data_IF_755435359912
#
_entry.id   IF_755435359912
#
_cell.length_a   1.000
_cell.length_b   1.000
_cell.length_c   1.000
_cell.angle_alpha   90.00
_cell.angle_beta   90.00
_cell.angle_gamma   90.00
#
_symmetry.space_group_name_H-M   'P 1'
#
loop_
_entity.id
_entity.type
_entity.pdbx_description
1 polymer ?
#
# COMPACT_ATOMS: atom_id res chain seq x y z
N UNK A 1 27.59 -25.27 -62.67
CA UNK A 1 28.13 -25.58 -61.25
C UNK A 1 27.28 -24.39 -60.83
N UNK A 2 26.13 -24.17 -60.12
CA UNK A 2 25.74 -23.47 -59.52
C UNK A 2 26.07 -23.72 -58.09
N UNK A 3 26.60 -23.29 -57.20
CA UNK A 3 26.43 -23.04 -55.50
C UNK A 3 25.54 -22.36 -54.81
N UNK A 4 24.28 -22.56 -54.14
CA UNK A 4 23.58 -22.13 -53.87
C UNK A 4 23.82 -21.58 -52.39
N UNK A 5 23.85 -20.42 -52.31
CA UNK A 5 23.92 -19.65 -51.18
C UNK A 5 22.87 -19.94 -50.25
N UNK A 6 23.02 -20.46 -49.11
CA UNK A 6 22.04 -20.56 -48.19
C UNK A 6 22.17 -19.26 -47.10
N UNK A 7 21.35 -18.54 -47.04
CA UNK A 7 21.26 -17.24 -45.94
C UNK A 7 20.29 -17.51 -45.00
N UNK A 8 21.29 -18.30 -43.72
CA UNK A 8 20.31 -18.14 -42.76
C UNK A 8 20.18 -16.97 -42.05
N UNK A 9 18.84 -17.18 -41.98
CA UNK A 9 18.06 -15.84 -41.69
C UNK A 9 18.40 -15.90 -40.14
N UNK A 10 18.98 -15.62 -39.38
CA UNK A 10 18.79 -15.73 -37.58
C UNK A 10 17.70 -15.09 -37.10
N UNK A 11 16.27 -15.31 -36.79
CA UNK A 11 15.52 -15.09 -36.21
C UNK A 11 15.78 -14.29 -34.75
N UNK A 12 17.09 -13.16 -34.09
CA UNK A 12 17.04 -12.84 -32.85
C UNK A 12 15.26 -12.42 -32.34
N UNK A 13 14.47 -13.74 -31.87
CA UNK A 13 13.45 -13.56 -31.32
C UNK A 13 13.76 -12.85 -29.39
N UNK A 14 14.17 -11.62 -29.67
CA UNK A 14 14.45 -10.41 -28.49
C UNK A 14 13.02 -11.19 -27.64
N UNK A 15 13.42 -11.60 -26.23
CA UNK A 15 12.76 -12.23 -25.29
C UNK A 15 12.36 -10.80 -24.66
N UNK A 16 11.73 -10.30 -25.10
CA UNK A 16 11.26 -8.85 -24.15
C UNK A 16 10.47 -9.84 -23.07
N UNK A 17 11.26 -9.84 -21.76
CA UNK A 17 10.98 -10.14 -20.35
C UNK A 17 9.87 -9.13 -19.76
N UNK A 18 8.75 -9.93 -20.45
CA UNK A 18 6.87 -9.20 -19.52
C UNK A 18 6.99 -9.57 -18.65
N UNK A 19 7.40 -8.30 -17.60
CA UNK A 19 7.33 -8.52 -16.06
C UNK A 19 6.22 -8.62 -15.84
N UNK A 20 5.56 -9.68 -15.08
CA UNK A 20 4.32 -9.58 -14.69
C UNK A 20 4.50 -9.79 -13.31
N UNK A 21 3.41 -8.66 -13.36
CA UNK A 21 3.37 -8.25 -11.98
C UNK A 21 2.62 -9.41 -11.52
N UNK A 22 3.00 -10.34 -10.11
CA UNK A 22 2.89 -11.07 -9.41
C UNK A 22 1.66 -10.82 -8.35
N UNK A 23 0.88 -11.25 -8.63
CA UNK A 23 -0.76 -11.24 -7.60
C UNK A 23 -0.98 -12.04 -6.66
N UNK A 24 -0.74 -11.95 -5.48
CA UNK A 24 -0.59 -12.56 -4.45
C UNK A 24 -1.70 -12.67 -3.28
N UNK A 25 -2.62 -13.70 -2.76
CA UNK A 25 -3.48 -13.33 -1.78
C UNK A 25 -2.89 -13.46 -0.32
N UNK A 26 -2.89 -12.84 0.11
CA UNK A 26 -2.53 -12.91 2.11
C UNK A 26 -3.94 -13.91 2.49
N UNK A 27 -2.76 -14.71 3.69
CA UNK A 27 -3.76 -15.19 4.60
C UNK A 27 -4.78 -14.22 5.44
N UNK A 28 -5.99 -14.85 5.58
CA UNK A 28 -6.99 -13.88 6.55
C UNK A 28 -6.43 -13.57 7.64
N UNK A 29 -6.43 -12.83 8.37
CA UNK A 29 -5.84 -12.11 9.67
C UNK A 29 -6.88 -11.77 10.75
N UNK A 30 -6.78 -12.09 11.88
CA UNK A 30 -7.87 -11.44 12.87
C UNK A 30 -6.86 -10.39 13.23
N UNK A 31 -7.27 -9.06 13.54
CA UNK A 31 -6.46 -7.62 14.23
C UNK A 31 -7.67 -7.16 14.89
N UNK A 32 -7.18 -5.71 15.29
CA UNK A 32 -7.74 -4.93 16.22
C UNK A 32 -7.57 -3.73 15.41
N UNK A 33 -9.00 -3.20 14.54
CA UNK A 33 -9.39 -2.22 13.74
C UNK A 33 -9.47 -0.95 14.81
N UNK A 34 -9.25 0.34 14.58
CA UNK A 34 -9.24 1.57 15.08
C UNK A 34 -9.82 2.38 14.05
N UNK A 35 -11.32 2.89 14.55
CA UNK A 35 -11.79 3.33 13.71
C UNK A 35 -12.19 5.01 14.01
N UNK A 36 -11.39 6.31 13.58
CA UNK A 36 -11.37 7.05 13.58
C UNK A 36 -12.39 8.53 12.73
N UNK A 37 -12.87 9.60 13.50
CA UNK A 37 -13.64 10.59 12.63
C UNK A 37 -12.76 12.14 13.33
N UNK A 38 -12.77 13.14 12.46
CA UNK A 38 -12.16 14.16 12.49
C UNK A 38 -10.72 13.92 13.41
N UNK A 39 -10.20 13.29 13.39
CA UNK A 39 -9.28 12.76 14.62
C UNK A 39 -9.20 12.45 15.89
N UNK A 40 -10.37 12.09 16.09
CA UNK A 40 -11.06 11.75 17.36
C UNK A 40 -11.20 9.90 16.77
N UNK A 41 -10.68 9.19 18.13
CA UNK A 41 -11.02 7.55 18.19
C UNK A 41 -12.43 7.47 18.59
N UNK A 42 -13.25 6.91 17.64
CA UNK A 42 -14.94 6.87 18.20
C UNK A 42 -14.58 5.49 18.22
N UNK A 43 -13.99 3.83 17.42
CA UNK A 43 -14.32 2.51 18.07
C UNK A 43 -12.67 2.09 18.04
N UNK A 44 -12.32 0.87 19.03
CA UNK A 44 -12.03 0.38 18.52
C UNK A 44 -12.83 -1.14 18.84
N UNK A 45 -12.24 -2.48 17.68
CA UNK A 45 -12.78 -3.41 17.33
C UNK A 45 -12.11 -4.85 17.18
N UNK A 46 -12.20 -5.93 17.20
CA UNK A 46 -11.78 -6.61 16.47
C UNK A 46 -12.47 -6.67 15.24
N UNK A 47 -11.27 -7.12 14.21
CA UNK A 47 -11.93 -7.12 12.53
C UNK A 47 -10.90 -8.10 12.13
N UNK A 48 -11.37 -9.10 11.32
CA UNK A 48 -11.44 -10.14 10.20
C UNK A 48 -10.60 -9.58 8.83
N UNK A 49 -9.21 -9.31 8.64
CA UNK A 49 -8.93 -8.89 7.01
C UNK A 49 -8.57 -9.89 6.28
N UNK A 50 -8.84 -9.37 5.44
CA UNK A 50 -8.41 -9.96 3.84
C UNK A 50 -7.57 -8.89 2.73
N UNK A 51 -6.62 -9.69 2.29
CA UNK A 51 -5.80 -8.66 1.57
C UNK A 51 -5.53 -9.90 -0.33
N UNK A 52 -5.33 -8.70 -0.80
CA UNK A 52 -4.49 -9.01 -2.12
C UNK A 52 -3.69 -8.21 -2.36
N UNK A 53 -2.59 -8.47 -2.53
CA UNK A 53 -1.07 -7.31 -3.41
C UNK A 53 -0.86 -7.71 -4.87
N UNK A 54 0.05 -6.97 -5.29
CA UNK A 54 0.51 -6.90 -6.12
C UNK A 54 1.96 -6.60 -6.25
N UNK A 55 3.15 -7.01 -6.80
CA UNK A 55 4.23 -6.09 -7.06
C UNK A 55 4.59 -6.41 -8.51
N UNK A 56 5.74 -5.15 -8.81
CA UNK A 56 6.04 -4.87 -9.76
C UNK A 56 6.19 -3.33 -10.07
N UNK A 57 5.94 -2.88 -11.51
CA UNK A 57 6.03 -1.36 -11.84
C UNK A 57 5.33 -0.63 -10.55
N UNK A 58 3.78 -1.16 -10.87
CA UNK A 58 2.69 -0.71 -9.80
C UNK A 58 2.92 -1.61 -8.63
N UNK A 59 2.97 -0.95 -7.21
CA UNK A 59 2.54 -1.69 -6.39
C UNK A 59 1.42 -1.32 -5.47
N UNK A 60 0.56 -1.99 -5.75
CA UNK A 60 -0.77 -2.04 -5.31
C UNK A 60 -1.26 -3.54 -3.64
N UNK A 61 -2.63 -2.62 -2.71
CA UNK A 61 -2.85 -3.30 -1.70
C UNK A 61 -4.19 -3.26 -1.81
N UNK A 62 -5.28 -4.08 -1.86
CA UNK A 62 -6.73 -4.36 -1.97
C UNK A 62 -6.74 -5.15 -0.50
N UNK A 63 -7.42 -4.34 0.44
CA UNK A 63 -8.08 -4.89 1.77
C UNK A 63 -9.02 -5.20 2.11
N UNK A 64 -9.90 -5.83 2.92
CA UNK A 64 -11.37 -6.31 3.17
C UNK A 64 -11.24 -6.34 4.56
N UNK A 65 -11.67 -5.12 5.73
CA UNK A 65 -12.07 -5.31 6.90
C UNK A 65 -13.83 -6.13 7.27
N UNK A 66 -13.70 -7.21 7.60
CA UNK A 66 -15.05 -7.60 8.39
C UNK A 66 -15.00 -7.14 9.85
N UNK A 67 -15.35 -5.93 10.22
CA UNK A 67 -15.78 -5.92 11.63
C UNK A 67 -16.38 -6.61 12.48
N UNK A 68 -16.26 -6.78 14.23
CA UNK A 68 -17.05 -7.33 14.38
C UNK A 68 -18.50 -7.10 14.73
N UNK A 69 -19.14 -6.02 14.30
CA UNK A 69 -20.52 -5.61 13.73
C UNK A 69 -21.13 -5.73 12.93
N UNK A 70 -20.60 -6.35 11.80
CA UNK A 70 -20.87 -6.72 10.83
C UNK A 70 -20.59 -6.37 9.32
N UNK A 71 -20.22 -4.64 9.79
CA UNK A 71 -19.70 -3.53 8.57
C UNK A 71 -18.48 -4.56 8.09
N UNK A 72 -18.05 -3.81 6.70
CA UNK A 72 -17.06 -4.44 6.06
C UNK A 72 -16.51 -3.25 5.74
N UNK A 73 -15.64 -2.70 5.60
CA UNK A 73 -14.40 -1.52 4.80
C UNK A 73 -13.75 -2.09 4.04
N UNK A 74 -13.56 -1.38 2.52
CA UNK A 74 -12.63 -1.73 1.53
C UNK A 74 -11.87 -0.75 1.50
N UNK A 75 -10.66 -1.11 1.41
CA UNK A 75 -9.20 -0.30 1.32
C UNK A 75 -8.56 -0.44 -0.10
N UNK A 76 -8.22 0.37 -0.77
CA UNK A 76 -7.33 0.11 -1.83
C UNK A 76 -5.98 0.89 -1.31
N UNK A 77 -4.56 0.74 -1.98
CA UNK A 77 -3.34 1.55 -1.92
C UNK A 77 -2.71 1.20 -2.92
N UNK A 78 -1.66 2.42 -3.40
CA UNK A 78 -1.55 1.91 -4.46
C UNK A 78 0.01 3.09 -4.82
N UNK A 79 1.42 2.34 -4.66
CA UNK A 79 2.40 2.75 -5.32
C UNK A 79 2.69 2.83 -6.60
N UNK A 80 3.20 3.87 -7.13
CA UNK A 80 3.50 4.21 -8.56
C UNK A 80 4.36 5.18 -8.80
N UNK A 81 4.82 5.54 -10.22
CA UNK A 81 5.60 6.42 -10.81
C UNK A 81 4.21 7.61 -11.35
N UNK A 82 4.63 8.53 -11.39
CA UNK A 82 3.41 10.00 -12.17
C UNK A 82 3.47 8.96 -13.11
N UNK A 83 4.06 8.50 -14.39
CA UNK A 83 4.07 8.53 -15.75
C UNK A 83 2.83 7.23 -15.75
N UNK A 84 2.75 6.42 -14.34
CA UNK A 84 1.78 5.14 -14.65
C UNK A 84 0.49 5.79 -14.14
N UNK A 85 0.01 6.83 -13.41
CA UNK A 85 -1.18 7.24 -13.72
C UNK A 85 -1.94 6.98 -14.51
N UNK A 86 -3.31 6.86 -13.98
CA UNK A 86 -4.50 7.18 -14.77
C UNK A 86 -5.53 8.02 -15.20
N UNK A 87 -5.78 8.47 -15.53
CA UNK A 87 -6.73 9.81 -15.44
C UNK A 87 -7.69 9.91 -14.38
N UNK A 88 -8.20 8.24 -14.38
CA UNK A 88 -9.33 8.51 -12.69
C UNK A 88 -8.52 8.41 -11.13
N UNK A 89 -6.98 8.29 -11.58
CA UNK A 89 -6.19 8.15 -9.98
C UNK A 89 -5.98 9.87 -9.52
N UNK A 90 -6.73 9.98 -8.19
CA UNK A 90 -7.25 11.36 -7.56
C UNK A 90 -5.44 11.00 -6.32
N UNK A 91 -4.66 12.27 -6.67
CA UNK A 91 -3.55 12.39 -5.96
C UNK A 91 -3.92 13.49 -4.85
N UNK A 92 -3.93 12.57 -3.66
CA UNK A 92 -4.14 13.38 -2.61
C UNK A 92 -2.95 13.49 -1.89
N UNK A 93 -2.29 14.84 -1.09
CA UNK A 93 -0.75 15.03 -1.16
C UNK A 93 -0.11 13.41 0.10
N UNK A 94 0.81 13.38 -1.04
CA UNK A 94 1.71 12.10 -0.97
C UNK A 94 2.15 11.64 1.06
N UNK A 95 1.90 11.42 1.24
CA UNK A 95 2.50 11.19 2.94
C UNK A 95 3.94 10.51 2.97
N UNK A 96 4.58 10.65 2.00
CA UNK A 96 6.12 10.05 2.05
C UNK A 96 6.71 9.57 0.87
N UNK A 97 6.18 10.00 -0.52
CA UNK A 97 6.92 9.44 -1.29
C UNK A 97 8.35 9.88 -1.90
N UNK A 98 8.04 11.78 -1.53
CA UNK A 98 8.78 12.48 -2.11
C UNK A 98 10.53 12.78 -1.60
N UNK A 99 10.44 12.32 0.01
CA UNK A 99 12.02 11.97 0.59
C UNK A 99 12.62 11.02 0.18
N UNK A 100 11.94 10.12 -0.31
CA UNK A 100 13.27 8.39 0.27
C UNK A 100 13.08 8.00 -1.35
N UNK A 101 12.17 7.94 -2.04
CA UNK A 101 11.79 7.31 -3.39
C UNK A 101 12.41 7.95 -4.39
N UNK A 102 12.68 9.36 -4.96
CA UNK A 102 12.83 10.65 -5.96
C UNK A 102 11.70 10.84 -6.32
N UNK A 103 11.58 12.12 -6.64
CA UNK A 103 10.35 12.81 -7.20
C UNK A 103 9.33 11.99 -7.55
N UNK A 104 9.45 11.51 -8.71
CA UNK A 104 8.58 10.92 -9.32
C UNK A 104 7.46 9.82 -8.77
N UNK A 105 7.36 9.53 -7.37
CA UNK A 105 6.61 8.77 -6.52
C UNK A 105 5.74 9.07 -6.04
N UNK A 106 4.08 8.49 -6.68
CA UNK A 106 3.23 8.65 -5.53
C UNK A 106 2.20 7.66 -5.30
N UNK A 107 1.94 7.90 -4.42
CA UNK A 107 0.81 7.29 -3.41
C UNK A 107 -0.58 7.50 -3.29
N UNK A 108 -1.43 6.40 -4.10
CA UNK A 108 -2.69 6.77 -3.92
C UNK A 108 -3.40 5.58 -3.35
N UNK A 109 -4.53 6.33 -2.32
CA UNK A 109 -5.68 5.28 -1.29
C UNK A 109 -6.89 5.88 -2.02
N UNK A 110 -7.38 4.83 -1.40
CA UNK A 110 -9.39 4.95 -1.50
C UNK A 110 -9.76 4.39 -0.08
N UNK A 111 -10.97 4.32 0.43
CA UNK A 111 -11.72 3.79 1.47
C UNK A 111 -13.02 3.83 0.57
N UNK A 112 -13.87 2.83 0.56
CA UNK A 112 -14.91 2.35 0.38
C UNK A 112 -15.01 3.01 -1.52
N UNK A 113 -13.97 3.19 -2.01
CA UNK A 113 -13.67 3.96 -3.24
C UNK A 113 -13.76 5.23 -3.29
N UNK A 114 -13.76 6.12 -2.26
CA UNK A 114 -13.54 7.62 -2.30
C UNK A 114 -11.78 7.49 -1.82
N UNK A 115 -11.56 8.71 -2.15
CA UNK A 115 -10.35 9.33 -2.04
C UNK A 115 -9.36 9.08 -0.53
N UNK A 116 -8.38 9.01 -0.29
CA UNK A 116 -7.82 8.77 1.18
C UNK A 116 -6.28 8.78 1.16
N UNK A 117 -5.66 9.80 2.63
CA UNK A 117 -4.68 9.59 2.25
C UNK A 117 -4.01 8.43 3.29
N UNK A 118 -2.73 8.54 3.52
CA UNK A 118 -2.31 7.20 3.83
C UNK A 118 -1.61 8.19 5.51
N UNK A 119 -1.91 7.80 6.50
CA UNK A 119 -0.98 8.11 7.94
C UNK A 119 -0.91 7.32 8.65
N UNK A 120 0.26 7.62 9.99
CA UNK A 120 0.52 6.56 10.76
C UNK A 120 0.10 7.57 11.81
N UNK A 121 -0.46 6.74 12.66
CA UNK A 121 -0.39 6.99 13.94
C UNK A 121 0.58 6.40 15.56
N UNK A 122 0.51 7.14 16.24
CA UNK A 122 1.06 6.25 17.75
C UNK A 122 0.13 6.05 18.54
N UNK A 123 0.26 4.19 18.62
CA UNK A 123 -0.60 3.41 19.49
C UNK A 123 -1.38 3.99 20.82
N UNK A 124 -0.29 4.59 21.35
CA UNK A 124 0.11 5.35 23.12
C UNK A 124 -0.92 6.51 23.18
N UNK A 125 -1.24 7.03 22.20
CA UNK A 125 -2.07 8.50 22.35
C UNK A 125 -2.95 8.89 21.27
N UNK A 126 -2.31 8.30 19.96
CA UNK A 126 -3.46 7.88 18.49
C UNK A 126 -2.45 9.55 18.24
N UNK A 127 -2.03 9.82 18.76
CA UNK A 127 -1.46 11.40 17.56
C UNK A 127 -1.34 11.02 16.16
N UNK A 128 -1.54 11.89 15.03
CA UNK A 128 -0.51 11.44 13.99
C UNK A 128 0.89 12.01 13.93
N UNK A 129 1.43 10.96 13.62
CA UNK A 129 3.15 11.48 13.14
C UNK A 129 3.41 11.85 12.53
N UNK A 130 4.23 12.42 12.54
CA UNK A 130 4.99 13.23 11.23
C UNK A 130 6.04 12.73 10.50
N UNK A 131 6.58 13.59 9.84
CA UNK A 131 7.27 12.44 8.82
C UNK A 131 8.51 12.19 9.44
N UNK A 132 9.02 13.22 10.45
CA UNK A 132 10.49 12.63 10.84
C UNK A 132 10.30 11.64 11.88
N UNK A 133 9.17 11.98 12.35
CA UNK A 133 9.02 10.89 13.80
C UNK A 133 9.09 9.23 12.81
N UNK A 134 7.96 9.27 11.81
CA UNK A 134 7.90 8.17 10.99
C UNK A 134 9.56 7.51 10.12
N UNK A 135 10.20 8.39 9.56
CA UNK A 135 11.52 8.19 9.52
C UNK A 135 12.52 7.90 10.23
N UNK A 136 12.78 8.90 10.89
CA UNK A 136 13.57 9.10 11.82
C UNK A 136 13.94 7.67 12.89
N UNK A 137 12.74 7.04 13.09
CA UNK A 137 12.61 5.91 13.96
C UNK A 137 12.73 4.71 12.97
N UNK A 138 12.15 4.74 11.86
CA UNK A 138 12.24 3.31 10.83
C UNK A 138 13.84 3.33 10.98
N UNK A 139 14.92 3.62 10.17
CA UNK A 139 16.12 3.37 10.51
C UNK A 139 16.97 2.77 11.48
N UNK A 140 16.67 3.25 12.48
CA UNK A 140 16.41 2.56 14.49
C UNK A 140 16.19 1.43 14.20
N UNK A 141 15.09 1.22 14.24
CA UNK A 141 14.28 -0.07 14.79
C UNK A 141 14.02 -0.80 13.98
N UNK A 142 14.52 -2.46 14.75
CA UNK A 142 14.00 -3.37 14.46
C UNK A 142 12.36 -3.64 13.93
N UNK A 143 11.91 -4.14 12.84
CA UNK A 143 10.64 -4.75 12.57
C UNK A 143 10.03 -4.86 14.01
N UNK A 144 10.73 -5.90 14.69
CA UNK A 144 9.62 -6.14 15.88
C UNK A 144 9.28 -4.51 16.79
N UNK A 145 9.96 -3.59 16.61
CA UNK A 145 10.30 -2.57 17.71
C UNK A 145 9.14 -1.77 17.28
N UNK A 146 7.89 -1.58 15.68
CA UNK A 146 7.13 -0.98 15.41
C UNK A 146 5.80 -1.47 16.02
N UNK A 147 5.93 -2.34 17.11
CA UNK A 147 4.91 -2.14 17.56
C UNK A 147 3.63 -1.24 17.58
N UNK A 148 4.46 -0.22 18.65
CA UNK A 148 3.19 0.80 18.80
C UNK A 148 3.03 1.90 17.99
N UNK A 149 2.71 1.56 16.48
CA UNK A 149 1.91 2.39 15.50
C UNK A 149 0.96 1.50 14.79
N UNK A 150 0.12 2.39 14.34
CA UNK A 150 -0.47 2.37 13.51
C UNK A 150 -0.57 2.88 12.10
N UNK A 151 -0.80 1.69 11.46
CA UNK A 151 -0.82 1.95 9.90
C UNK A 151 -2.28 2.79 9.34
N UNK A 152 -2.66 3.64 9.15
CA UNK A 152 -4.16 4.36 8.50
C UNK A 152 -4.31 5.06 7.07
N UNK A 153 -5.51 4.61 6.79
CA UNK A 153 -6.14 5.63 5.85
C UNK A 153 -7.17 6.65 6.31
N UNK A 154 -7.25 7.69 6.02
CA UNK A 154 -8.17 8.77 6.70
C UNK A 154 -8.89 9.33 4.69
N UNK A 155 -10.14 9.58 5.10
CA UNK A 155 -10.92 10.31 3.97
C UNK A 155 -10.09 11.72 4.03
N UNK A 156 -10.46 12.48 2.79
CA UNK A 156 -9.94 13.54 3.05
C UNK A 156 -10.44 14.77 3.56
N UNK A 157 -11.82 14.74 4.27
CA UNK A 157 -12.80 15.61 4.83
C UNK A 157 -12.36 14.91 6.37
N UNK A 158 -11.41 14.08 6.52
CA UNK A 158 -11.66 13.80 7.90
C UNK A 158 -12.77 12.93 8.54
N UNK A 159 -14.04 12.48 7.81
CA UNK A 159 -15.16 12.18 8.32
C UNK A 159 -14.63 10.46 8.68
N UNK A 160 -13.96 10.27 7.99
CA UNK A 160 -13.44 9.10 8.84
C UNK A 160 -12.41 8.43 8.15
N UNK A 161 -11.46 7.27 9.14
CA UNK A 161 -10.15 6.71 8.87
C UNK A 161 -10.31 5.30 9.86
N UNK A 162 -9.43 4.48 8.99
CA UNK A 162 -9.41 2.99 9.55
C UNK A 162 -7.65 3.06 10.14
N UNK A 163 -7.74 2.49 11.16
CA UNK A 163 -6.06 1.81 11.16
C UNK A 163 -6.42 0.57 11.70
N UNK A 164 -5.10 0.15 11.68
CA UNK A 164 -4.41 -0.99 12.55
C UNK A 164 -3.44 -1.30 12.87
N UNK A 165 -2.72 -2.20 13.34
CA UNK A 165 -1.19 -2.41 13.72
C UNK A 165 -0.28 -2.28 12.23
N UNK A 166 0.68 -1.70 12.44
CA UNK A 166 1.66 -1.79 11.67
C UNK A 166 2.07 -2.86 11.79
N UNK A 167 2.51 -3.59 10.29
CA UNK A 167 2.87 -4.67 10.44
C UNK A 167 3.79 -4.61 9.04
N UNK A 168 5.29 -4.97 9.92
CA UNK A 168 6.29 -4.86 8.69
C UNK A 168 6.17 -6.10 7.63
N UNK A 169 6.37 -6.57 7.81
CA UNK A 169 6.31 -8.03 7.34
C UNK A 169 4.70 -8.69 6.56
N UNK A 170 3.62 -7.57 6.59
CA UNK A 170 2.62 -8.14 6.19
C UNK A 170 2.77 -7.45 4.34
N UNK A 171 3.97 -7.71 3.84
CA UNK A 171 3.85 -7.52 2.36
C UNK A 171 5.58 -8.98 1.98
N UNK A 172 6.18 -8.93 3.12
CA UNK A 172 7.64 -10.22 2.74
C UNK A 172 6.94 -11.39 2.43
N UNK A 173 7.00 -11.64 1.23
CA UNK A 173 6.82 -13.46 0.49
C UNK A 173 8.61 -13.77 0.89
N UNK A 174 8.52 -14.58 2.30
CA UNK A 174 10.14 -15.65 2.29
C UNK A 174 10.27 -16.36 1.07
#
# INVERSE_FOLDING_TARGET
MIKKLAIALGLVLGLMGITHAEVYKLDPKSTQCYLFSHDKLQQKLACNMTATAATGKVWWTKRNFKLANGKTIKTFAKDTQRKYLSKTDKILMPFTSELDRGDDQISIATINNQPAIRQNRWLKDYRVMNLEEFWGNHNQLLPNQMTDRLACLQLEDKSFEICTHYHHNDFRTD
#
